data_IF_730391684647
#
_entry.id   IF_730391684647
#
_cell.length_a   1.000
_cell.length_b   1.000
_cell.length_c   1.000
_cell.angle_alpha   90.00
_cell.angle_beta   90.00
_cell.angle_gamma   90.00
#
_symmetry.space_group_name_H-M   'P 1'
#
loop_
_entity.id
_entity.type
_entity.pdbx_description
1 polymer ?
#
# COMPACT_ATOMS: atom_id res chain seq x y z
N UNK A 1 -8.23 58.12 36.95
CA UNK A 1 -8.46 58.77 35.59
C UNK A 1 -8.17 58.02 34.16
N UNK A 2 -9.48 57.86 33.28
CA UNK A 2 -9.08 57.38 32.30
C UNK A 2 -8.22 58.61 30.99
N UNK A 3 -7.79 57.42 30.21
CA UNK A 3 -7.38 57.60 28.66
C UNK A 3 -7.66 57.26 27.64
N UNK A 4 -8.69 57.33 27.05
CA UNK A 4 -9.51 56.75 25.92
C UNK A 4 -8.21 56.96 24.68
N UNK A 5 -8.06 56.09 23.84
CA UNK A 5 -7.51 56.26 22.84
C UNK A 5 -7.99 55.80 21.72
N UNK A 6 -8.80 56.26 21.02
CA UNK A 6 -9.75 56.16 19.86
C UNK A 6 -8.75 56.15 18.59
N UNK A 7 -7.98 54.96 17.68
CA UNK A 7 -7.55 54.98 16.76
C UNK A 7 -8.24 54.93 15.64
N UNK A 8 -8.16 55.92 14.55
CA UNK A 8 -8.31 56.28 13.69
C UNK A 8 -7.66 55.48 12.70
N UNK A 9 -8.68 55.45 11.74
CA UNK A 9 -7.95 54.46 10.36
C UNK A 9 -7.30 55.28 9.59
N UNK A 10 -6.52 54.95 8.91
CA UNK A 10 -5.81 55.94 8.15
C UNK A 10 -6.56 56.23 6.71
N UNK A 11 -6.90 57.41 6.22
CA UNK A 11 -7.31 57.55 4.83
C UNK A 11 -7.57 56.88 4.03
N UNK A 12 -6.11 56.47 3.64
CA UNK A 12 -5.72 55.53 2.81
C UNK A 12 -6.17 54.78 1.72
N UNK A 13 -6.86 53.53 3.09
CA UNK A 13 -7.79 52.73 2.80
C UNK A 13 -9.60 52.58 2.44
N UNK A 14 -10.04 53.95 2.83
CA UNK A 14 -11.12 54.38 3.00
C UNK A 14 -10.87 54.93 1.02
N UNK A 15 -10.06 55.90 0.58
CA UNK A 15 -9.74 56.23 -1.17
C UNK A 15 -10.04 54.97 -2.18
N UNK A 16 -9.31 53.46 -1.90
CA UNK A 16 -9.18 52.50 -2.46
C UNK A 16 -10.68 51.73 -2.34
N UNK A 17 -11.37 51.40 -1.36
CA UNK A 17 -12.52 51.23 -1.68
C UNK A 17 -13.77 51.87 -2.38
N UNK A 18 -13.70 52.94 -2.47
CA UNK A 18 -14.28 53.79 -3.32
C UNK A 18 -14.01 53.54 -5.44
N UNK A 19 -12.60 53.97 -4.96
CA UNK A 19 -12.29 53.09 -6.65
C UNK A 19 -12.96 51.92 -7.05
N UNK A 20 -12.77 50.95 -5.86
CA UNK A 20 -12.54 49.64 -6.36
C UNK A 20 -14.52 49.96 -6.96
N UNK A 21 -15.60 50.36 -5.89
CA UNK A 21 -16.89 50.49 -6.25
C UNK A 21 -17.38 50.88 -7.75
N UNK A 22 -16.49 51.68 -8.04
CA UNK A 22 -16.84 53.09 -9.12
C UNK A 22 -16.40 51.77 -10.64
N UNK A 23 -15.43 51.07 -10.28
CA UNK A 23 -14.88 50.10 -11.62
C UNK A 23 -16.05 49.38 -11.44
N UNK A 24 -16.81 48.85 -10.83
CA UNK A 24 -18.00 47.36 -10.72
C UNK A 24 -19.14 47.97 -11.51
N UNK A 25 -19.32 49.04 -11.22
CA UNK A 25 -20.71 50.24 -12.00
C UNK A 25 -20.33 50.18 -12.95
N UNK A 26 -19.12 50.48 -13.99
CA UNK A 26 -19.04 50.68 -15.85
C UNK A 26 -18.75 49.27 -16.18
N UNK A 27 -19.59 48.46 -15.88
CA UNK A 27 -19.21 46.58 -16.66
C UNK A 27 -20.76 46.51 -16.84
N UNK A 28 -21.67 47.05 -16.13
CA UNK A 28 -23.07 46.34 -16.32
C UNK A 28 -23.71 47.05 -17.42
N UNK A 29 -23.60 47.96 -17.97
CA UNK A 29 -24.26 48.92 -18.76
C UNK A 29 -23.55 48.70 -20.51
N UNK A 30 -23.92 47.53 -21.41
CA UNK A 30 -23.47 47.53 -22.60
C UNK A 30 -23.45 46.15 -22.69
N UNK A 31 -24.79 45.35 -23.31
CA UNK A 31 -25.06 44.54 -24.02
C UNK A 31 -26.53 43.96 -24.14
N UNK A 32 -26.99 44.65 -25.01
CA UNK A 32 -28.19 44.45 -25.46
C UNK A 32 -28.32 44.65 -27.40
N UNK A 33 -28.73 43.95 -27.90
CA UNK A 33 -28.98 43.69 -29.41
C UNK A 33 -28.04 42.65 -29.97
N UNK A 34 -28.03 41.82 -30.36
CA UNK A 34 -27.86 41.51 -31.57
C UNK A 34 -28.01 39.69 -31.89
N UNK A 35 -29.70 39.32 -31.66
CA UNK A 35 -29.93 38.30 -32.35
C UNK A 35 -29.77 37.95 -33.70
N UNK A 36 -28.30 36.91 -33.65
CA UNK A 36 -28.59 36.04 -35.12
C UNK A 36 -28.39 34.70 -35.28
N UNK A 37 -29.71 34.03 -35.80
CA UNK A 37 -29.99 33.30 -35.55
C UNK A 37 -28.65 32.19 -36.32
N UNK A 38 -28.00 31.56 -35.64
CA UNK A 38 -27.34 29.84 -35.82
C UNK A 38 -28.17 28.86 -35.72
N UNK A 39 -27.86 28.28 -37.27
CA UNK A 39 -28.13 26.85 -36.66
C UNK A 39 -27.97 25.39 -36.04
N UNK A 40 -28.86 24.91 -35.68
CA UNK A 40 -28.72 24.03 -34.13
C UNK A 40 -27.25 23.64 -34.63
N UNK A 41 -26.16 23.38 -34.51
CA UNK A 41 -25.26 22.53 -34.20
C UNK A 41 -25.41 21.44 -33.15
N UNK A 42 -26.14 20.21 -33.55
CA UNK A 42 -25.63 18.96 -32.56
C UNK A 42 -24.53 19.13 -31.49
N UNK A 43 -24.47 19.37 -30.24
CA UNK A 43 -23.59 18.97 -29.44
C UNK A 43 -23.29 17.57 -29.34
N UNK A 44 -22.13 16.93 -29.52
CA UNK A 44 -21.39 16.05 -29.71
C UNK A 44 -21.27 16.00 -27.79
N UNK A 45 -21.94 14.77 -27.78
CA UNK A 45 -21.64 14.72 -26.33
C UNK A 45 -19.97 14.84 -25.38
N UNK A 46 -19.60 15.34 -24.77
CA UNK A 46 -18.39 15.72 -24.65
C UNK A 46 -17.87 13.92 -23.74
N UNK A 47 -16.40 13.33 -24.66
CA UNK A 47 -16.66 12.02 -23.81
C UNK A 47 -16.47 11.67 -22.66
N UNK A 48 -17.28 11.26 -21.62
CA UNK A 48 -17.44 10.79 -20.41
C UNK A 48 -15.86 10.78 -19.71
N UNK A 49 -15.19 11.46 -19.05
CA UNK A 49 -14.13 11.05 -18.30
C UNK A 49 -14.91 9.53 -17.21
N UNK A 50 -14.52 8.39 -17.53
CA UNK A 50 -14.34 7.45 -16.80
C UNK A 50 -13.84 7.74 -15.38
N UNK A 51 -14.29 8.24 -14.71
CA UNK A 51 -13.60 8.38 -13.44
C UNK A 51 -13.99 6.42 -12.72
N UNK A 52 -12.34 6.14 -13.19
CA UNK A 52 -12.18 4.64 -12.66
C UNK A 52 -12.13 4.63 -11.35
N UNK A 53 -13.56 4.00 -11.18
CA UNK A 53 -14.32 4.18 -9.18
C UNK A 53 -13.06 3.14 -9.05
N UNK A 54 -12.18 3.50 -8.18
CA UNK A 54 -11.25 2.11 -7.73
C UNK A 54 -12.00 1.39 -6.99
N UNK A 55 -12.61 0.17 -7.64
CA UNK A 55 -13.30 -0.77 -7.03
C UNK A 55 -12.59 -1.32 -5.91
N UNK A 56 -13.58 -0.54 -4.56
CA UNK A 56 -12.92 -1.17 -3.34
C UNK A 56 -13.11 -2.35 -2.90
N UNK A 57 -11.83 -3.34 -2.83
CA UNK A 57 -11.82 -4.40 -2.39
C UNK A 57 -12.88 -5.08 -1.42
N UNK A 58 -13.05 -6.20 -1.14
CA UNK A 58 -13.82 -6.44 -0.36
C UNK A 58 -13.07 -6.85 0.89
N UNK A 59 -13.54 -6.15 2.61
CA UNK A 59 -12.31 -6.00 3.67
C UNK A 59 -12.17 -7.42 3.51
N UNK A 60 -10.99 -7.60 4.13
CA UNK A 60 -10.13 -8.77 4.65
C UNK A 60 -9.55 -8.65 6.08
N UNK A 61 -9.71 -9.64 7.00
CA UNK A 61 -8.70 -9.57 7.99
C UNK A 61 -7.65 -10.31 7.78
N UNK A 62 -6.24 -9.38 8.29
CA UNK A 62 -5.03 -9.57 8.03
C UNK A 62 -4.24 -9.79 9.48
N UNK A 63 -3.72 -10.82 9.12
CA UNK A 63 -2.42 -10.95 10.66
C UNK A 63 -1.53 -10.70 10.33
N UNK A 64 -1.11 -9.60 10.72
CA UNK A 64 0.30 -9.51 10.78
C UNK A 64 1.45 -9.99 11.94
N UNK A 65 2.46 -11.09 11.54
CA UNK A 65 3.28 -11.44 12.27
C UNK A 65 4.97 -10.85 11.73
N UNK A 66 4.94 -9.66 13.15
CA UNK A 66 6.28 -8.83 12.79
C UNK A 66 5.67 -7.93 12.22
N UNK A 67 5.26 -7.08 13.11
CA UNK A 67 4.90 -5.54 12.98
C UNK A 67 6.16 -4.66 13.29
N UNK A 68 7.32 -4.75 12.37
CA UNK A 68 8.64 -3.68 12.27
C UNK A 68 8.65 -2.96 11.24
N UNK A 69 9.53 -2.34 10.81
CA UNK A 69 9.45 -1.22 9.46
C UNK A 69 8.55 -1.94 8.61
N UNK A 70 8.63 -3.06 7.89
CA UNK A 70 8.40 -3.71 6.41
C UNK A 70 6.80 -3.77 6.72
N UNK A 71 6.48 -4.81 7.71
CA UNK A 71 4.69 -5.33 8.36
C UNK A 71 4.44 -4.49 9.12
N UNK A 72 4.58 -3.33 9.81
CA UNK A 72 3.96 -2.42 10.30
C UNK A 72 3.79 -1.35 9.39
N UNK A 73 4.34 -1.15 7.98
CA UNK A 73 4.37 -0.40 6.86
C UNK A 73 2.96 -0.98 6.16
N UNK A 74 3.18 -2.09 5.24
CA UNK A 74 2.13 -2.82 4.41
C UNK A 74 0.69 -2.79 5.28
N UNK A 75 0.74 -3.41 6.48
CA UNK A 75 -0.44 -3.08 7.50
C UNK A 75 -1.04 -2.08 7.42
N UNK A 76 -0.20 -0.95 7.78
CA UNK A 76 -0.68 0.30 8.13
C UNK A 76 -1.37 0.54 6.91
N UNK A 77 -1.11 0.52 5.94
CA UNK A 77 -1.43 0.99 4.20
C UNK A 77 -2.41 0.20 3.87
N UNK A 78 -2.53 -1.34 4.10
CA UNK A 78 -4.00 -1.80 4.43
C UNK A 78 -5.29 -1.78 5.44
N UNK A 79 -4.50 -0.94 6.52
CA UNK A 79 -5.96 -0.40 6.75
C UNK A 79 -6.39 0.49 6.43
N UNK A 80 -5.80 1.60 6.18
CA UNK A 80 -5.53 2.68 5.35
C UNK A 80 -6.89 2.03 4.27
N UNK A 81 -6.58 1.16 3.23
CA UNK A 81 -7.44 0.34 2.38
C UNK A 81 -8.65 0.48 1.89
N UNK A 82 -9.06 -0.20 3.88
CA UNK A 82 -10.17 -0.59 4.47
C UNK A 82 -10.12 -1.98 4.88
N UNK A 83 -9.09 -2.55 4.99
CA UNK A 83 -8.67 -3.88 5.84
C UNK A 83 -8.81 -3.75 7.03
N UNK A 84 -9.23 -4.80 7.69
CA UNK A 84 -9.22 -4.58 9.85
C UNK A 84 -7.61 -5.84 9.25
N UNK A 85 -6.65 -5.04 10.42
CA UNK A 85 -5.87 -5.76 10.38
C UNK A 85 -4.98 -5.66 11.98
N UNK A 86 -4.49 -6.96 12.52
CA UNK A 86 -4.52 -7.27 13.73
C UNK A 86 -2.56 -7.35 13.61
N UNK A 87 -2.10 -6.18 13.99
CA UNK A 87 -0.44 -6.40 14.25
C UNK A 87 -0.13 -6.97 15.49
N UNK A 88 1.22 -8.14 15.38
CA UNK A 88 1.81 -8.77 16.37
C UNK A 88 3.49 -8.07 16.43
N UNK A 89 4.26 -8.57 17.28
CA UNK A 89 5.44 -7.95 17.58
C UNK A 89 5.71 -8.71 19.22
N UNK A 90 7.00 -8.53 19.50
CA UNK A 90 7.66 -9.27 20.63
C UNK A 90 7.77 -7.92 21.76
N UNK A 91 7.23 -6.63 21.05
CA UNK A 91 7.14 -5.76 21.63
C UNK A 91 5.66 -5.16 21.40
N UNK A 92 4.42 -5.72 21.94
CA UNK A 92 3.43 -5.29 21.25
C UNK A 92 2.89 -3.92 22.35
N UNK A 93 3.35 -3.61 23.19
CA UNK A 93 3.24 -2.05 23.74
C UNK A 93 3.69 -0.78 22.65
N UNK A 94 4.44 -1.45 22.16
CA UNK A 94 5.21 -0.16 20.70
C UNK A 94 4.19 0.14 19.86
N UNK A 95 3.82 -0.68 19.88
CA UNK A 95 2.09 -0.88 18.44
C UNK A 95 0.76 -0.47 19.04
N UNK A 96 1.05 0.17 20.27
CA UNK A 96 -0.39 0.29 20.78
C UNK A 96 -0.83 1.97 20.50
N UNK A 97 -0.08 3.23 20.41
CA UNK A 97 0.16 3.94 19.95
C UNK A 97 -0.10 3.79 18.41
N UNK A 98 0.48 2.72 17.42
CA UNK A 98 0.46 3.31 15.46
C UNK A 98 -1.22 2.48 15.83
N UNK A 99 -1.81 1.40 16.33
CA UNK A 99 -2.76 0.96 16.10
C UNK A 99 -3.97 2.18 16.27
N UNK A 100 -3.68 2.68 17.93
CA UNK A 100 -4.77 3.93 18.06
C UNK A 100 -4.70 5.37 16.46
N UNK A 101 -3.89 5.22 16.06
CA UNK A 101 -3.48 5.96 15.11
C UNK A 101 -4.39 5.72 13.70
N UNK A 102 -4.38 4.61 13.56
CA UNK A 102 -4.44 3.78 12.25
C UNK A 102 -5.98 3.67 12.85
N UNK A 103 -6.77 4.09 13.31
CA UNK A 103 -8.30 3.70 14.21
C UNK A 103 -9.04 2.38 14.39
N UNK A 104 -10.49 2.05 14.15
CA UNK A 104 -10.88 1.22 15.13
C UNK A 104 -10.41 -0.35 14.08
N UNK A 105 -10.22 -0.08 12.69
CA UNK A 105 -9.86 -1.52 12.03
C UNK A 105 -8.35 -1.81 12.29
N UNK A 106 -7.68 -1.20 12.96
CA UNK A 106 -6.70 -1.70 13.99
C UNK A 106 -6.36 -2.19 15.32
N UNK A 107 -5.59 -3.16 15.46
CA UNK A 107 -5.76 -4.08 16.54
C UNK A 107 -4.14 -4.11 16.72
N UNK A 108 -3.80 -4.64 17.95
CA UNK A 108 -2.72 -5.19 18.49
C UNK A 108 -2.97 -6.88 19.23
N UNK A 109 -2.02 -7.47 19.00
CA UNK A 109 -2.36 -8.74 19.85
C UNK A 109 -0.94 -10.03 19.65
N UNK A 110 -0.72 -10.94 20.26
CA UNK A 110 0.21 -11.59 20.13
C UNK A 110 0.55 -12.31 18.91
N UNK A 111 1.36 -12.95 18.52
CA UNK A 111 1.89 -13.80 16.94
C UNK A 111 0.43 -14.46 16.86
N UNK A 112 -0.37 -14.87 18.10
CA UNK A 112 -1.02 -16.69 17.93
C UNK A 112 -2.48 -15.99 17.47
N UNK A 113 -3.02 -14.79 18.38
CA UNK A 113 -4.23 -14.06 18.38
C UNK A 113 -4.02 -13.34 16.64
N UNK A 114 -2.96 -12.52 16.35
CA UNK A 114 -2.55 -12.38 14.52
C UNK A 114 -3.13 -13.84 13.78
N UNK A 115 -2.39 -14.79 13.91
CA UNK A 115 -2.19 -15.55 13.23
C UNK A 115 -4.10 -16.22 13.00
N UNK A 116 -4.69 -16.60 14.08
CA UNK A 116 -6.29 -16.87 14.55
C UNK A 116 -6.91 -15.79 13.77
N UNK A 117 -7.03 -14.65 14.11
CA UNK A 117 -7.70 -13.42 13.60
C UNK A 117 -7.62 -12.96 12.05
N UNK A 118 -6.19 -13.37 11.22
CA UNK A 118 -5.75 -12.94 10.29
C UNK A 118 -6.76 -14.31 9.12
N UNK A 119 -7.77 -14.54 7.95
CA UNK A 119 -7.96 -14.80 6.76
C UNK A 119 -6.66 -15.20 5.92
N UNK A 120 -5.88 -13.60 6.02
CA UNK A 120 -4.73 -13.63 4.93
C UNK A 120 -3.62 -13.59 6.36
N UNK A 121 -2.20 -13.90 6.35
CA UNK A 121 -1.29 -13.27 6.90
C UNK A 121 -0.51 -12.88 6.33
N UNK A 122 0.11 -11.81 6.60
CA UNK A 122 1.71 -11.09 6.68
C UNK A 122 2.49 -11.92 7.39
N UNK A 123 3.69 -12.47 6.72
CA UNK A 123 4.93 -12.76 7.49
C UNK A 123 5.99 -11.75 7.20
N UNK A 124 6.81 -11.21 8.21
CA UNK A 124 7.58 -10.24 8.40
C UNK A 124 8.55 -9.90 8.90
N UNK A 125 8.93 -11.03 9.72
CA UNK A 125 9.92 -11.23 10.67
C UNK A 125 11.31 -11.88 10.14
N UNK A 126 12.41 -11.81 10.93
CA UNK A 126 13.74 -12.02 10.84
C UNK A 126 13.72 -14.07 10.16
N UNK A 127 14.15 -14.55 8.98
CA UNK A 127 14.27 -15.43 8.95
C UNK A 127 14.31 -16.95 9.83
N UNK A 128 15.24 -16.89 10.73
CA UNK A 128 15.54 -17.83 11.89
C UNK A 128 14.27 -17.70 12.55
N UNK A 129 13.49 -16.77 12.81
CA UNK A 129 12.26 -17.07 13.30
C UNK A 129 11.45 -17.99 12.67
N UNK A 130 11.36 -18.36 11.78
CA UNK A 130 9.95 -18.97 10.86
C UNK A 130 9.85 -20.27 11.65
N UNK A 131 11.48 -21.03 12.10
CA UNK A 131 10.73 -22.53 12.33
C UNK A 131 10.27 -22.91 13.76
N UNK A 132 10.36 -22.14 14.59
CA UNK A 132 9.62 -21.24 15.49
C UNK A 132 8.60 -21.30 16.03
N UNK A 133 8.51 -20.03 14.52
CA UNK A 133 6.70 -19.70 14.63
C UNK A 133 5.64 -20.46 13.34
N UNK A 134 6.34 -21.75 13.07
CA UNK A 134 5.91 -22.16 12.10
C UNK A 134 5.37 -23.33 13.17
N UNK A 135 5.92 -24.26 14.13
CA UNK A 135 5.87 -24.96 15.04
C UNK A 135 4.56 -24.46 15.83
N UNK A 136 4.74 -23.38 16.52
CA UNK A 136 4.00 -22.44 17.58
C UNK A 136 2.66 -22.40 17.29
N UNK A 137 2.62 -21.98 15.78
CA UNK A 137 1.33 -21.28 15.06
C UNK A 137 0.84 -22.50 14.27
N UNK A 138 1.42 -23.60 14.23
CA UNK A 138 1.28 -24.53 13.15
C UNK A 138 -0.87 -24.90 12.98
N UNK A 139 -1.26 -24.81 13.88
CA UNK A 139 -2.70 -24.50 13.90
C UNK A 139 -3.34 -23.61 13.13
N UNK A 140 -2.78 -22.72 13.70
CA UNK A 140 -3.34 -21.66 13.22
C UNK A 140 -3.30 -21.06 11.65
N UNK A 141 -2.58 -21.17 11.40
CA UNK A 141 -1.89 -21.01 10.25
C UNK A 141 -2.48 -21.72 8.84
N UNK A 142 -3.08 -22.99 9.36
CA UNK A 142 -3.17 -24.24 8.41
C UNK A 142 -4.23 -23.93 7.07
N UNK A 143 -4.00 -23.99 6.46
CA UNK A 143 -4.77 -23.74 5.13
C UNK A 143 -4.79 -22.27 4.66
N UNK A 144 -4.55 -21.17 5.71
CA UNK A 144 -4.07 -19.73 5.41
C UNK A 144 -3.37 -19.79 4.33
N UNK A 145 -3.82 -18.20 3.20
CA UNK A 145 -3.15 -17.40 2.51
C UNK A 145 -1.61 -16.83 3.47
N UNK A 146 -0.39 -17.19 3.49
CA UNK A 146 0.35 -16.49 3.74
C UNK A 146 1.28 -15.96 3.14
N UNK A 147 1.20 -14.28 3.21
CA UNK A 147 2.28 -13.51 2.50
C UNK A 147 3.18 -13.19 2.90
N UNK A 148 4.46 -14.07 2.47
CA UNK A 148 5.93 -14.20 3.12
C UNK A 148 6.85 -13.00 2.39
N UNK A 149 7.01 -12.15 3.49
CA UNK A 149 8.52 -11.31 3.28
C UNK A 149 9.63 -11.12 3.55
N UNK A 150 9.17 -12.92 4.68
CA UNK A 150 11.02 -12.87 5.15
C UNK A 150 12.01 -12.94 3.89
N UNK A 151 13.43 -12.82 4.47
CA UNK A 151 14.27 -13.38 3.90
C UNK A 151 15.68 -13.60 4.91
N UNK A 152 16.31 -14.72 3.82
CA UNK A 152 17.18 -15.34 4.62
C UNK A 152 18.91 -14.24 4.05
N UNK A 153 19.20 -13.86 5.59
CA UNK A 153 20.52 -12.97 5.40
C UNK A 153 21.98 -13.18 5.49
N UNK A 154 21.34 -13.86 6.69
CA UNK A 154 23.07 -14.32 7.38
C UNK A 154 23.61 -15.34 6.75
N UNK A 155 24.24 -16.17 7.88
CA UNK A 155 25.38 -17.10 7.53
C UNK A 155 25.29 -18.42 8.32
N UNK A 156 23.63 -18.73 8.81
CA UNK A 156 23.53 -19.51 9.71
C UNK A 156 23.04 -21.12 8.78
N UNK A 157 22.75 -22.01 9.08
CA UNK A 157 22.38 -23.73 8.22
C UNK A 157 21.41 -23.46 7.38
N UNK A 158 20.19 -22.68 8.14
CA UNK A 158 18.97 -22.28 7.62
C UNK A 158 19.13 -21.63 6.67
N UNK A 159 19.82 -20.42 6.74
CA UNK A 159 19.89 -19.49 5.76
C UNK A 159 20.70 -19.69 4.46
N UNK A 160 21.45 -20.31 4.61
CA UNK A 160 22.23 -21.29 3.79
C UNK A 160 21.48 -22.33 2.60
N UNK A 161 20.29 -22.69 3.85
CA UNK A 161 20.13 -23.80 2.97
C UNK A 161 19.31 -23.03 1.76
N UNK A 162 18.11 -21.77 2.52
CA UNK A 162 17.37 -21.31 1.39
C UNK A 162 17.99 -20.34 0.78
N UNK A 163 19.15 -19.77 1.10
CA UNK A 163 19.91 -18.96 -0.29
C UNK A 163 20.59 -20.28 -1.43
N UNK A 164 20.31 -21.14 -0.88
CA UNK A 164 20.49 -22.70 -2.11
C UNK A 164 19.51 -22.82 -2.72
N UNK A 165 18.23 -23.21 -1.92
CA UNK A 165 17.50 -23.97 -2.50
C UNK A 165 16.26 -22.46 -2.86
N UNK A 166 16.25 -21.53 -2.37
CA UNK A 166 15.16 -20.48 -2.44
C UNK A 166 14.28 -20.48 -1.14
N UNK A 167 14.27 -18.63 -0.89
CA UNK A 167 13.60 -18.77 0.39
C UNK A 167 12.21 -19.20 -0.21
N UNK A 168 11.38 -18.73 -1.20
CA UNK A 168 10.07 -19.57 -1.00
C UNK A 168 9.97 -21.27 -0.67
N UNK A 169 10.46 -22.09 -1.09
CA UNK A 169 10.57 -23.06 -1.12
C UNK A 169 10.90 -23.53 0.15
N UNK A 170 12.01 -22.68 0.80
CA UNK A 170 12.62 -23.32 1.92
C UNK A 170 11.59 -22.78 3.18
N UNK A 171 10.50 -21.57 3.00
CA UNK A 171 9.42 -21.34 3.90
C UNK A 171 8.53 -21.68 4.01
N UNK A 172 7.96 -22.75 2.66
CA UNK A 172 7.25 -23.54 2.70
C UNK A 172 6.95 -24.99 3.39
N UNK A 173 8.57 -25.32 3.98
CA UNK A 173 9.01 -26.08 4.85
C UNK A 173 8.68 -26.03 6.29
N UNK A 174 8.76 -24.83 6.11
CA UNK A 174 9.27 -24.17 7.85
C UNK A 174 7.21 -23.34 8.23
N UNK A 175 6.31 -23.73 7.42
CA UNK A 175 5.30 -22.77 7.81
C UNK A 175 4.32 -24.18 7.16
N UNK A 176 4.36 -25.31 7.26
CA UNK A 176 3.42 -26.02 6.58
C UNK A 176 2.09 -26.53 6.69
N UNK A 177 1.64 -26.58 5.42
CA UNK A 177 -0.06 -26.57 5.31
C UNK A 177 -0.69 -24.94 5.04
N UNK A 178 0.23 -24.03 4.69
CA UNK A 178 -0.16 -22.23 4.10
C UNK A 178 -0.68 -22.89 2.73
N UNK A 179 -0.51 -21.73 2.43
CA UNK A 179 -0.83 -21.48 1.16
C UNK A 179 0.10 -20.08 0.41
N UNK A 180 0.78 -20.59 0.73
CA UNK A 180 2.54 -19.47 0.43
C UNK A 180 2.50 -18.66 -0.37
N UNK A 181 2.38 -17.47 -0.39
CA UNK A 181 2.94 -16.66 -1.92
C UNK A 181 4.18 -15.54 -0.76
N UNK A 182 5.18 -15.48 -2.17
CA UNK A 182 6.33 -14.54 -1.93
C UNK A 182 5.51 -13.43 -2.51
N UNK A 183 6.12 -12.55 -1.27
CA UNK A 183 5.22 -11.07 -1.23
C UNK A 183 6.24 -10.08 -0.41
N UNK A 184 6.25 -8.61 -0.46
CA UNK A 184 6.97 -7.52 -0.40
C UNK A 184 8.35 -7.61 -0.10
N UNK A 185 8.76 -8.87 -0.34
CA UNK A 185 10.54 -9.97 0.12
C UNK A 185 10.91 -8.58 -0.44
N UNK A 186 11.21 -8.07 -1.49
CA UNK A 186 12.00 -7.61 -2.40
C UNK A 186 11.52 -5.78 -2.60
N UNK A 187 10.94 -5.28 -1.65
CA UNK A 187 10.71 -3.69 -1.81
C UNK A 187 10.74 -3.65 -0.15
N UNK A 188 11.25 -1.85 -0.20
CA UNK A 188 11.72 -1.61 0.82
C UNK A 188 10.40 -0.62 1.68
N UNK A 189 9.98 -0.38 3.17
CA UNK A 189 8.94 0.12 3.53
C UNK A 189 8.63 1.38 3.44
N UNK A 190 9.51 2.38 2.61
CA UNK A 190 9.51 3.59 2.38
C UNK A 190 9.00 3.82 1.09
N UNK A 191 9.30 2.92 -0.01
CA UNK A 191 9.26 2.69 -0.96
C UNK A 191 7.22 2.24 -1.50
N UNK A 192 7.09 1.57 -0.86
CA UNK A 192 5.66 0.93 -0.03
C UNK A 192 4.71 2.44 0.09
N UNK A 193 5.33 2.80 1.13
CA UNK A 193 4.99 4.15 1.66
C UNK A 193 4.67 5.76 1.14
N UNK A 194 5.32 5.86 0.17
CA UNK A 194 5.68 6.61 -1.34
C UNK A 194 4.49 6.22 -2.22
N UNK A 195 4.68 4.74 -2.40
CA UNK A 195 3.73 4.29 -3.49
C UNK A 195 1.99 4.71 -3.45
N UNK A 196 1.67 4.12 -2.00
CA UNK A 196 0.75 4.06 -1.70
C UNK A 196 0.04 5.80 -2.02
N UNK A 197 1.01 6.67 -1.91
CA UNK A 197 0.56 8.51 -2.21
C UNK A 197 0.36 8.92 -3.29
N UNK A 198 1.52 7.61 -4.75
CA UNK A 198 1.16 8.26 -6.00
C UNK A 198 0.09 8.00 -6.65
N UNK A 199 -0.46 8.59 -7.49
CA UNK A 199 -1.61 8.32 -9.03
C UNK A 199 -1.06 7.71 -9.63
N UNK A 200 0.31 7.46 -10.42
CA UNK A 200 1.12 7.15 -11.70
C UNK A 200 2.41 6.10 -11.37
N UNK A 201 3.01 5.66 -11.95
CA UNK A 201 4.40 5.08 -11.29
C UNK A 201 4.31 4.11 -9.91
N UNK A 202 3.13 3.45 -10.05
CA UNK A 202 3.13 3.19 -8.67
C UNK A 202 4.37 1.53 -9.10
N UNK A 203 4.72 1.86 -7.43
CA UNK A 203 6.02 0.45 -7.32
C UNK A 203 5.58 -0.90 -7.61
N UNK A 204 6.14 -1.79 -8.92
CA UNK A 204 6.07 -2.93 -8.41
C UNK A 204 6.89 -3.85 -7.52
N UNK A 205 6.28 -4.50 -7.02
CA UNK A 205 5.99 -5.67 -6.27
C UNK A 205 5.78 -7.12 -6.69
N UNK A 206 7.20 -7.89 -7.38
CA UNK A 206 6.56 -9.06 -7.57
C UNK A 206 6.60 -10.81 -6.71
N UNK A 207 5.97 -10.81 -6.97
CA UNK A 207 4.93 -12.20 -6.54
C UNK A 207 5.67 -13.58 -7.21
N UNK A 208 5.69 -14.71 -6.12
CA UNK A 208 5.59 -16.35 -6.72
C UNK A 208 5.16 -16.80 -6.05
N UNK A 209 4.37 -18.03 -6.66
CA UNK A 209 3.43 -18.96 -5.78
C UNK A 209 2.86 -19.97 -6.63
N UNK A 210 3.25 -21.21 -6.06
CA UNK A 210 2.55 -22.51 -6.64
C UNK A 210 1.21 -22.64 -6.47
N UNK A 211 0.54 -21.53 -5.84
CA UNK A 211 -1.12 -21.56 -5.27
C UNK A 211 -1.82 -20.36 -6.45
N UNK A 212 -2.53 -20.61 -7.47
CA UNK A 212 -2.79 -19.59 -8.46
C UNK A 212 -4.06 -18.72 -7.59
N UNK A 213 -4.84 -19.13 -6.73
CA UNK A 213 -5.78 -18.33 -5.79
C UNK A 213 -5.43 -17.96 -4.63
N UNK A 214 -4.73 -18.13 -4.56
CA UNK A 214 -3.40 -17.43 -3.58
C UNK A 214 -2.58 -16.27 -4.33
N UNK A 215 -1.99 -16.65 -4.87
CA UNK A 215 -1.51 -15.39 -5.85
C UNK A 215 -2.52 -14.30 -6.10
N UNK A 216 -4.06 -14.26 -6.05
CA UNK A 216 -4.78 -13.53 -6.86
C UNK A 216 -5.10 -12.60 -5.77
N UNK A 217 -5.30 -13.26 -4.56
CA UNK A 217 -5.56 -12.64 -2.92
C UNK A 217 -4.24 -11.70 -3.25
N UNK A 218 -2.73 -12.51 -3.02
CA UNK A 218 -1.68 -11.57 -3.03
C UNK A 218 -1.49 -10.56 -4.00
N UNK A 219 -2.03 -10.27 -5.02
CA UNK A 219 -2.25 -9.32 -6.12
C UNK A 219 -3.09 -8.30 -5.89
N UNK A 220 -4.40 -8.92 -5.39
CA UNK A 220 -5.39 -7.80 -4.76
C UNK A 220 -4.63 -7.18 -3.58
N UNK A 221 -4.08 -7.62 -2.67
CA UNK A 221 -3.63 -7.18 -1.37
C UNK A 221 -2.20 -6.20 -1.91
N UNK A 222 -1.41 -6.56 -3.10
CA UNK A 222 -0.29 -5.39 -3.72
C UNK A 222 -1.36 -4.39 -3.91
N UNK A 223 -2.00 -3.96 -4.91
CA UNK A 223 -3.33 -3.10 -5.32
C UNK A 223 -3.27 -2.14 -4.22
N UNK A 224 -4.14 -2.88 -3.03
CA UNK A 224 -4.54 -1.69 -2.22
C UNK A 224 -3.80 -1.67 -1.48
N UNK A 225 -2.52 -1.88 -1.01
CA UNK A 225 -1.68 -1.56 -0.69
C UNK A 225 -1.03 -0.06 -1.32
N UNK A 226 -1.71 -0.24 -2.60
CA UNK A 226 -0.58 1.27 -3.57
C UNK A 226 0.50 0.73 -4.48
N UNK A 227 0.42 -0.45 -4.70
CA UNK A 227 1.83 -0.97 -5.26
C UNK A 227 1.11 -1.70 -6.70
N UNK A 228 1.88 -2.16 -7.73
CA UNK A 228 1.25 -2.91 -8.70
C UNK A 228 1.88 -4.82 -9.06
N UNK A 229 1.53 -5.30 -8.76
CA UNK A 229 1.84 -6.74 -8.77
C UNK A 229 2.62 -7.16 -10.06
N UNK A 230 3.25 -7.86 -9.67
CA UNK A 230 4.13 -8.57 -11.00
C UNK A 230 4.15 -10.03 -10.77
N UNK A 231 3.61 -10.67 -11.26
CA UNK A 231 3.83 -12.22 -11.35
C UNK A 231 4.78 -13.09 -11.78
N UNK A 232 5.81 -13.00 -11.08
CA UNK A 232 7.06 -13.96 -11.81
C UNK A 232 6.83 -15.67 -12.14
N UNK A 233 6.13 -16.12 -11.14
CA UNK A 233 5.67 -17.35 -11.52
C UNK A 233 5.48 -18.07 -10.42
N UNK A 234 6.13 -19.67 -10.53
CA UNK A 234 6.02 -20.45 -9.09
C UNK A 234 6.74 -20.15 -7.93
N UNK A 235 6.97 -20.59 -6.57
CA UNK A 235 7.96 -20.38 -5.50
C UNK A 235 9.12 -20.29 -6.06
N UNK A 236 9.82 -21.57 -6.71
CA UNK A 236 10.90 -21.49 -7.38
C UNK A 236 11.75 -20.34 -8.00
N UNK A 237 10.64 -19.33 -9.22
CA UNK A 237 10.96 -18.15 -9.66
C UNK A 237 11.13 -17.12 -9.09
N UNK A 238 10.84 -17.10 -7.25
CA UNK A 238 11.07 -16.26 -6.29
C UNK A 238 12.20 -15.76 -6.03
N UNK A 239 13.40 -17.17 -6.27
CA UNK A 239 15.06 -16.58 -6.89
C UNK A 239 15.26 -15.27 -7.69
N UNK A 240 14.81 -14.85 -8.52
CA UNK A 240 14.44 -13.95 -9.43
C UNK A 240 14.82 -12.44 -8.79
N UNK A 241 14.22 -12.59 -7.49
CA UNK A 241 13.97 -11.26 -7.08
C UNK A 241 14.48 -11.36 -5.40
N UNK A 242 15.35 -12.16 -5.24
CA UNK A 242 15.94 -12.40 -4.38
C UNK A 242 17.45 -11.62 -3.97
N UNK A 243 17.62 -11.44 -2.45
CA UNK A 243 18.56 -10.88 -2.26
C UNK A 243 20.02 -11.36 -3.57
N UNK A 244 20.88 -10.50 -3.99
CA UNK A 244 21.99 -10.62 -4.67
C UNK A 244 21.42 -10.71 -6.50
N UNK A 245 20.02 -10.28 -6.52
CA UNK A 245 19.61 -10.63 -8.06
C UNK A 245 19.24 -9.06 -8.56
N UNK A 246 19.23 -9.17 -9.52
CA UNK A 246 18.96 -7.66 -10.14
C UNK A 246 17.53 -7.16 -9.31
N UNK A 247 16.30 -8.71 -9.52
CA UNK A 247 15.12 -7.78 -8.74
C UNK A 247 14.57 -7.49 -7.45
N UNK A 248 16.26 -7.58 -6.63
CA UNK A 248 15.62 -7.25 -5.63
C UNK A 248 16.09 -5.86 -5.39
N UNK A 249 14.89 -5.22 -4.44
CA UNK A 249 15.04 -3.52 -4.28
C UNK A 249 15.09 -3.14 -5.43
N UNK A 250 14.91 -3.28 -6.96
CA UNK A 250 15.35 -2.64 -7.88
C UNK A 250 13.94 -1.16 -7.67
N UNK A 251 13.22 -1.12 -7.03
CA UNK A 251 11.90 -0.28 -6.75
C UNK A 251 11.74 0.78 -8.03
N UNK A 252 11.07 -0.31 -9.44
CA UNK A 252 10.73 -0.01 -10.47
C UNK A 252 9.35 0.00 -10.67
N UNK A 253 8.79 0.67 -11.82
CA UNK A 253 7.74 0.08 -12.40
C UNK A 253 7.00 -1.17 -12.84
N UNK A 254 6.18 -1.36 -12.84
CA UNK A 254 5.60 -3.17 -13.41
C UNK A 254 6.06 -3.30 -14.60
N UNK A 255 5.90 -2.57 -15.75
CA UNK A 255 6.35 -2.46 -17.12
C UNK A 255 8.05 -2.66 -16.92
N UNK A 256 9.00 -2.01 -16.37
CA UNK A 256 10.80 -2.24 -15.98
C UNK A 256 10.85 -3.04 -15.30
N UNK A 257 10.06 -3.54 -14.41
CA UNK A 257 10.38 -4.56 -13.58
C UNK A 257 9.97 -5.86 -14.72
N UNK A 258 9.45 -6.39 -14.83
CA UNK A 258 9.10 -7.30 -15.96
C UNK A 258 10.14 -7.33 -16.69
N UNK A 259 10.40 -6.05 -17.95
CA UNK A 259 11.62 -6.26 -18.63
C UNK A 259 13.00 -6.84 -18.00
N UNK A 260 12.98 -6.47 -16.52
CA UNK A 260 14.46 -6.29 -16.02
C UNK A 260 14.38 -7.78 -15.63
N UNK A 261 13.73 -8.83 -15.25
CA UNK A 261 13.17 -10.38 -14.60
C UNK A 261 13.06 -10.69 -16.32
N UNK A 262 12.96 -10.58 -17.76
CA UNK A 262 12.65 -11.10 -19.47
C UNK A 262 11.20 -12.09 -18.71
N UNK A 263 10.27 -11.15 -18.37
CA UNK A 263 9.07 -12.11 -18.42
C UNK A 263 8.36 -11.38 -19.26
N UNK A 264 7.62 -12.36 -20.38
CA UNK A 264 6.91 -11.99 -21.53
C UNK A 264 5.76 -11.05 -20.89
N UNK A 265 4.69 -10.05 -22.29
CA UNK A 265 3.79 -8.87 -21.77
C UNK A 265 2.51 -10.04 -21.74
#
# INVERSE_FOLDING_TARGET
MANSAMSARPKRIQDMNKKLEMKIAAVLMTTAALLTLHPARSEEPAPETKQRTQQVSKPMRIGVIGAGSLGGTVGSVLVKAGHEVKFSSRHPDELAAMARELGPRASVGSPREAAEFGTVLLFAVPYEALPDLGRDLKDAIRGKIVLDACNAWGNTALEKEAQTNGNGPTSVKLLPGTRLVRAFSAVDATQIKASFQRQNDKLAVPLASDDAAAMQIAAQLVRDAGCEPVIVGNLTDGKKFERGTPGFRAHLTAEKLRQLLGLRK
#
